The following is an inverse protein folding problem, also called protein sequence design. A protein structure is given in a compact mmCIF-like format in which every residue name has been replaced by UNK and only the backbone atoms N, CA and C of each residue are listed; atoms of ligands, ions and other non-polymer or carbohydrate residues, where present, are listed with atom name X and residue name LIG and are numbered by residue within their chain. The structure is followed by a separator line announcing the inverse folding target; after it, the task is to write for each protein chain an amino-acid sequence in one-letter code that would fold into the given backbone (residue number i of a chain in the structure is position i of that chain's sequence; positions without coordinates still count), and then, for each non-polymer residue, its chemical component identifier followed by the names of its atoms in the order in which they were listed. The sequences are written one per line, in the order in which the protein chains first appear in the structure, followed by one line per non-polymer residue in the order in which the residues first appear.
data_IF_444845971238
#
_entry.id   IF_444845971238
#
_cell.length_a   1.000
_cell.length_b   1.000
_cell.length_c   1.000
_cell.angle_alpha   90.00
_cell.angle_beta   90.00
_cell.angle_gamma   90.00
#
_symmetry.space_group_name_H-M   'P 1'
#
loop_
_entity.id
_entity.type
_entity.pdbx_description
1 polymer ?
#
# COMPACT_ATOMS: atom_id res chain seq x y z
N UNK A 1 -11.12 79.22 -7.30
CA UNK A 1 -12.64 79.62 -6.56
C UNK A 1 -13.69 78.06 -6.85
N UNK A 2 -14.02 77.46 -6.15
CA UNK A 2 -14.91 76.30 -6.28
C UNK A 2 -16.13 76.62 -7.21
N UNK A 3 -16.73 75.42 -7.81
CA UNK A 3 -18.29 74.57 -8.19
C UNK A 3 -18.83 75.33 -8.90
N UNK A 4 -19.11 74.73 -10.09
CA UNK A 4 -20.86 74.30 -10.14
C UNK A 4 -21.71 74.35 -11.40
N UNK A 5 -21.40 73.34 -12.34
CA UNK A 5 -22.12 73.45 -13.56
C UNK A 5 -22.57 72.18 -13.57
N UNK A 6 -24.04 72.13 -13.02
CA UNK A 6 -25.49 71.16 -14.00
C UNK A 6 -25.17 71.31 -15.39
N UNK A 7 -25.47 70.00 -16.16
CA UNK A 7 -26.86 70.11 -16.48
C UNK A 7 -27.68 68.81 -16.05
N UNK A 8 -29.18 68.73 -16.41
CA UNK A 8 -30.02 68.09 -16.48
C UNK A 8 -29.93 67.44 -18.12
N UNK A 9 -30.40 66.03 -18.89
CA UNK A 9 -30.46 65.57 -19.99
C UNK A 9 -30.84 64.05 -19.64
N UNK A 10 -32.53 64.02 -19.66
CA UNK A 10 -32.86 62.78 -19.29
C UNK A 10 -32.94 62.36 -21.26
N UNK A 11 -32.36 60.98 -21.25
CA UNK A 11 -32.34 60.01 -22.84
C UNK A 11 -32.92 58.97 -22.10
N UNK A 12 -33.90 58.45 -22.84
CA UNK A 12 -34.69 56.91 -22.78
C UNK A 12 -33.66 55.75 -22.67
N UNK A 13 -32.93 55.09 -22.01
CA UNK A 13 -32.23 53.67 -21.87
C UNK A 13 -33.28 52.68 -21.30
N UNK A 14 -33.21 52.26 -22.80
CA UNK A 14 -34.52 50.99 -22.86
C UNK A 14 -34.33 49.54 -21.43
N UNK A 15 -35.90 49.60 -21.41
CA UNK A 15 -36.09 49.03 -20.13
C UNK A 15 -35.71 47.30 -20.86
N UNK A 16 -35.61 47.05 -21.48
CA UNK A 16 -34.76 45.41 -22.16
C UNK A 16 -33.30 45.41 -21.61
N UNK A 17 -32.61 46.23 -21.05
CA UNK A 17 -31.17 46.02 -20.78
C UNK A 17 -30.77 45.68 -19.35
N UNK A 18 -31.81 45.96 -17.96
CA UNK A 18 -31.96 45.49 -16.82
C UNK A 18 -32.57 44.40 -16.81
N UNK A 19 -33.09 43.49 -17.73
CA UNK A 19 -33.37 42.13 -17.09
C UNK A 19 -32.49 41.13 -17.22
N UNK A 20 -31.28 41.18 -18.16
CA UNK A 20 -30.24 40.22 -18.59
C UNK A 20 -28.76 40.35 -17.66
N UNK A 21 -29.13 40.77 -16.46
CA UNK A 21 -28.31 40.73 -14.96
C UNK A 21 -28.19 40.27 -14.43
N UNK A 22 -29.38 39.48 -14.29
CA UNK A 22 -30.14 38.11 -13.25
C UNK A 22 -30.37 36.80 -13.63
N UNK A 23 -29.72 35.88 -14.80
CA UNK A 23 -29.61 34.84 -14.92
C UNK A 23 -28.37 34.24 -13.79
N UNK A 24 -29.13 33.96 -12.61
CA UNK A 24 -28.12 33.24 -11.60
C UNK A 24 -27.96 31.72 -12.62
N UNK A 25 -26.56 31.43 -12.36
CA UNK A 25 -26.18 30.41 -12.15
C UNK A 25 -27.16 29.66 -10.95
N UNK A 26 -27.74 28.99 -11.38
CA UNK A 26 -28.60 27.96 -10.28
C UNK A 26 -28.22 26.41 -10.31
N UNK A 27 -26.92 26.41 -9.63
CA UNK A 27 -26.64 25.43 -9.52
C UNK A 27 -27.06 24.20 -8.35
N UNK A 28 -27.56 23.08 -9.30
CA UNK A 28 -28.15 22.02 -9.29
C UNK A 28 -27.46 21.24 -8.23
N UNK A 29 -27.55 20.84 -7.18
CA UNK A 29 -27.47 19.51 -6.56
C UNK A 29 -28.30 18.57 -5.93
N UNK A 30 -27.18 17.22 -6.27
CA UNK A 30 -28.49 16.23 -6.19
C UNK A 30 -27.50 15.57 -5.06
N UNK A 31 -28.71 14.94 -4.35
CA UNK A 31 -28.25 14.26 -2.72
C UNK A 31 -28.81 12.85 -2.72
N UNK A 32 -28.47 11.94 -2.28
CA UNK A 32 -28.41 11.02 -1.90
C UNK A 32 -29.13 10.64 -0.41
N UNK A 33 -30.11 10.65 0.15
CA UNK A 33 -31.04 11.08 1.58
C UNK A 33 -31.25 9.34 2.01
N UNK A 34 -30.70 8.97 2.95
CA UNK A 34 -31.56 7.97 4.21
C UNK A 34 -32.27 8.54 5.22
N UNK A 35 -33.02 7.88 5.23
CA UNK A 35 -34.21 7.74 7.04
C UNK A 35 -34.33 6.68 7.35
N UNK A 36 -34.46 6.82 8.60
CA UNK A 36 -34.29 5.77 9.69
C UNK A 36 -35.27 6.75 10.96
N UNK A 37 -36.72 5.96 10.55
CA UNK A 37 -37.32 6.11 12.01
C UNK A 37 -37.56 4.72 13.17
N UNK A 38 -36.76 4.87 14.49
CA UNK A 38 -36.64 3.34 14.88
C UNK A 38 -37.26 2.87 15.99
N UNK A 39 -38.70 2.92 15.57
CA UNK A 39 -39.97 2.42 16.59
C UNK A 39 -39.97 1.11 17.32
N UNK A 40 -39.78 0.11 16.23
CA UNK A 40 -40.50 -1.44 16.89
C UNK A 40 -38.80 -2.56 17.05
N UNK A 41 -37.83 -2.38 16.64
CA UNK A 41 -36.22 -2.37 16.92
C UNK A 41 -35.11 -1.74 17.55
N UNK A 42 -36.07 -0.42 19.20
CA UNK A 42 -34.64 -0.05 19.24
C UNK A 42 -35.01 -0.91 20.91
N UNK A 43 -33.44 -0.21 21.41
CA UNK A 43 -33.14 -0.89 22.58
C UNK A 43 -34.27 -0.31 23.80
N UNK A 44 -34.36 -0.79 24.71
CA UNK A 44 -35.31 -0.33 25.83
C UNK A 44 -34.87 0.72 26.47
N UNK A 45 -33.38 1.13 26.32
CA UNK A 45 -32.85 2.64 27.37
C UNK A 45 -33.62 3.60 25.76
N UNK A 46 -33.72 3.38 24.71
CA UNK A 46 -34.04 4.07 23.81
C UNK A 46 -35.60 4.48 23.74
N UNK A 47 -36.43 3.52 23.96
CA UNK A 47 -37.58 3.59 24.31
C UNK A 47 -38.26 4.08 25.43
N UNK A 48 -37.14 4.21 26.17
CA UNK A 48 -37.54 4.54 27.51
C UNK A 48 -37.80 6.44 27.53
N UNK A 49 -36.06 7.03 27.20
CA UNK A 49 -36.37 8.19 26.29
C UNK A 49 -36.77 8.79 25.65
N UNK A 50 -37.87 8.10 24.41
CA UNK A 50 -38.77 8.14 23.81
C UNK A 50 -39.90 8.82 24.16
N UNK A 51 -40.34 8.22 25.19
CA UNK A 51 -41.50 8.29 26.15
C UNK A 51 -41.29 9.52 27.17
N UNK A 52 -39.75 9.67 27.91
CA UNK A 52 -39.60 10.63 28.96
C UNK A 52 -39.51 11.91 27.55
N UNK A 53 -38.66 12.40 26.85
CA UNK A 53 -38.51 13.30 26.18
C UNK A 53 -39.75 13.71 25.13
N UNK A 54 -40.72 12.90 24.57
CA UNK A 54 -41.55 12.55 23.54
C UNK A 54 -40.59 13.03 22.31
N UNK A 55 -39.67 12.60 21.98
CA UNK A 55 -39.12 12.48 20.99
C UNK A 55 -39.34 11.97 20.08
N UNK A 56 -39.47 11.60 18.77
CA UNK A 56 -38.93 10.69 17.84
C UNK A 56 -37.70 10.25 17.48
N UNK A 57 -37.50 9.11 17.52
CA UNK A 57 -36.07 8.11 17.30
C UNK A 57 -35.81 8.26 15.87
N UNK A 58 -35.87 9.02 15.18
CA UNK A 58 -35.58 9.28 13.66
C UNK A 58 -34.55 9.84 13.44
N UNK A 59 -33.93 9.62 12.36
CA UNK A 59 -32.35 9.94 12.36
C UNK A 59 -32.47 10.35 10.40
N UNK A 60 -31.34 11.15 9.81
CA UNK A 60 -31.48 11.10 8.38
C UNK A 60 -29.75 11.61 8.36
N UNK A 61 -29.46 10.50 7.24
CA UNK A 61 -28.20 11.57 6.18
C UNK A 61 -28.26 11.72 5.03
N UNK A 62 -27.46 12.76 4.52
CA UNK A 62 -27.30 12.54 3.51
C UNK A 62 -26.11 12.79 2.45
N UNK A 63 -26.03 12.53 1.14
CA UNK A 63 -24.56 12.97 0.74
C UNK A 63 -24.73 13.54 -0.75
N UNK A 64 -24.01 14.76 -1.13
CA UNK A 64 -24.20 15.04 -2.20
C UNK A 64 -23.10 14.70 -3.45
N UNK A 65 -23.68 14.01 -4.26
CA UNK A 65 -23.11 13.19 -5.50
C UNK A 65 -21.81 13.64 -6.24
N UNK A 66 -21.33 15.17 -6.21
CA UNK A 66 -20.81 16.02 -6.85
C UNK A 66 -19.92 16.90 -6.04
N UNK A 67 -18.77 16.52 -4.93
CA UNK A 67 -17.85 17.29 -4.33
C UNK A 67 -16.56 16.84 -3.48
N UNK A 68 -16.01 16.88 -2.59
CA UNK A 68 -15.67 16.28 -1.53
C UNK A 68 -16.52 16.41 -0.57
N UNK A 69 -17.10 15.62 0.16
CA UNK A 69 -18.22 15.74 0.71
C UNK A 69 -17.87 16.21 2.06
N UNK A 70 -18.54 17.34 2.79
CA UNK A 70 -18.33 18.01 4.05
C UNK A 70 -19.94 17.62 4.33
N UNK A 71 -19.82 16.68 5.83
CA UNK A 71 -20.75 16.87 6.14
C UNK A 71 -21.43 17.69 7.36
N UNK A 72 -22.41 18.17 7.32
CA UNK A 72 -23.13 19.43 8.27
C UNK A 72 -24.30 18.70 8.98
N UNK A 73 -24.03 19.13 10.33
CA UNK A 73 -24.72 18.40 11.30
C UNK A 73 -26.43 19.80 11.08
N UNK A 74 -27.59 19.29 11.16
CA UNK A 74 -28.67 20.00 11.53
C UNK A 74 -29.09 18.87 12.77
N UNK A 75 -30.68 20.26 13.16
CA UNK A 75 -31.41 19.79 13.97
C UNK A 75 -32.70 20.55 13.74
N UNK A 76 -33.63 20.04 12.98
CA UNK A 76 -34.31 20.67 12.06
C UNK A 76 -33.71 22.02 11.19
N UNK A 77 -32.90 22.88 11.93
CA UNK A 77 -32.21 23.52 11.03
C UNK A 77 -30.37 23.25 10.99
N UNK A 78 -29.87 24.22 10.60
CA UNK A 78 -28.46 23.71 10.24
C UNK A 78 -27.30 24.16 11.53
N UNK A 79 -26.78 23.61 12.47
CA UNK A 79 -25.91 23.71 13.53
C UNK A 79 -24.66 24.49 12.37
N UNK A 80 -23.41 25.42 13.72
CA UNK A 80 -22.58 26.52 12.94
C UNK A 80 -21.87 24.73 12.58
N UNK A 81 -20.60 25.22 11.40
CA UNK A 81 -20.17 24.23 10.90
C UNK A 81 -18.65 23.57 12.12
N UNK A 82 -18.87 24.62 13.49
CA UNK A 82 -17.74 24.65 14.27
C UNK A 82 -17.85 23.33 14.73
N UNK A 83 -19.15 22.44 14.61
CA UNK A 83 -19.78 21.17 15.69
C UNK A 83 -19.41 20.30 14.29
N UNK A 84 -19.60 20.31 13.00
CA UNK A 84 -19.64 19.12 11.61
C UNK A 84 -18.16 18.67 11.50
N UNK A 85 -17.27 19.00 12.32
CA UNK A 85 -15.59 18.97 11.94
C UNK A 85 -15.85 17.20 11.76
N UNK A 86 -15.15 16.57 10.14
CA UNK A 86 -14.79 15.04 10.08
C UNK A 86 -15.91 14.34 9.98
N UNK A 87 -17.39 14.83 9.75
CA UNK A 87 -18.55 14.26 9.19
C UNK A 87 -18.36 14.29 8.01
N UNK A 88 -18.45 13.24 6.89
CA UNK A 88 -18.29 13.00 5.47
C UNK A 88 -19.86 12.95 5.12
N UNK A 89 -20.82 13.15 5.73
CA UNK A 89 -21.99 13.13 5.06
C UNK A 89 -23.00 13.93 5.83
N UNK A 90 -24.04 14.28 5.54
CA UNK A 90 -24.98 15.16 6.38
C UNK A 90 -25.61 14.53 7.59
N UNK A 91 -26.15 14.81 8.65
CA UNK A 91 -26.63 14.37 9.86
C UNK A 91 -27.95 15.35 10.25
N UNK A 92 -28.82 14.96 10.05
CA UNK A 92 -30.34 14.98 10.25
C UNK A 92 -30.84 14.56 12.37
N UNK A 93 -31.08 14.73 13.18
CA UNK A 93 -31.78 13.89 13.81
C UNK A 93 -32.37 15.00 15.14
N UNK A 94 -33.71 14.29 15.80
CA UNK A 94 -33.85 15.63 16.85
C UNK A 94 -33.23 15.40 18.13
N UNK A 95 -32.06 16.21 17.87
CA UNK A 95 -30.79 16.05 19.05
C UNK A 95 -30.96 17.25 20.37
N UNK A 96 -30.95 17.01 21.17
CA UNK A 96 -30.68 18.00 22.53
C UNK A 96 -29.28 18.87 21.92
N UNK A 97 -30.02 19.85 22.35
CA UNK A 97 -28.90 21.27 21.85
C UNK A 97 -28.52 21.92 23.42
N UNK A 98 -27.34 22.77 23.02
CA UNK A 98 -26.86 23.20 24.60
C UNK A 98 -27.67 24.58 24.59
N UNK A 99 -27.78 25.28 25.62
CA UNK A 99 -28.82 26.65 25.52
C UNK A 99 -28.57 27.69 24.95
N UNK A 100 -27.34 28.16 24.19
CA UNK A 100 -26.85 28.62 23.23
C UNK A 100 -26.94 28.00 21.98
N UNK A 101 -27.74 27.06 21.67
CA UNK A 101 -28.71 26.26 20.66
C UNK A 101 -27.35 26.13 19.47
N UNK A 102 -25.80 25.99 20.02
CA UNK A 102 -24.86 26.06 19.11
C UNK A 102 -24.04 24.85 18.73
N UNK A 103 -24.45 23.76 19.87
CA UNK A 103 -23.29 22.41 19.80
C UNK A 103 -25.16 21.22 20.38
N UNK A 104 -24.46 20.49 20.23
CA UNK A 104 -25.20 19.14 20.43
C UNK A 104 -25.01 19.21 22.27
N UNK A 105 -25.49 18.39 23.46
CA UNK A 105 -25.12 17.67 24.42
C UNK A 105 -24.92 17.10 24.47
N UNK A 106 -23.79 17.02 24.99
CA UNK A 106 -22.65 15.79 25.13
C UNK A 106 -22.64 14.88 26.31
N UNK A 107 -22.79 13.35 26.68
CA UNK A 107 -22.37 13.11 28.07
C UNK A 107 -20.79 13.08 28.74
N UNK A 108 -20.81 13.70 29.83
CA UNK A 108 -19.61 14.36 30.68
C UNK A 108 -19.87 13.16 31.95
N UNK A 109 -18.50 13.49 32.50
CA UNK A 109 -18.14 12.40 33.77
C UNK A 109 -19.14 13.82 34.88
N UNK A 110 -19.93 15.00 34.51
CA UNK A 110 -20.43 15.66 35.26
C UNK A 110 -21.56 15.79 34.79
N UNK A 111 -21.79 15.59 33.78
CA UNK A 111 -23.65 15.26 33.11
C UNK A 111 -24.29 14.21 32.55
N UNK A 112 -23.11 13.14 33.21
CA UNK A 112 -23.87 11.84 33.55
C UNK A 112 -25.69 11.63 33.66
N UNK A 113 -26.14 12.09 34.73
CA UNK A 113 -27.12 12.62 34.24
C UNK A 113 -28.00 13.92 33.53
N UNK A 114 -27.81 13.94 32.88
CA UNK A 114 -28.64 14.91 31.64
C UNK A 114 -29.16 14.00 30.54
N UNK A 115 -30.37 14.03 30.78
CA UNK A 115 -31.07 13.07 29.47
C UNK A 115 -30.52 13.07 28.12
N UNK A 116 -31.05 15.09 27.66
CA UNK A 116 -30.68 14.81 26.68
C UNK A 116 -29.32 14.67 26.10
N UNK A 117 -28.18 15.17 27.14
CA UNK A 117 -26.82 13.99 26.51
C UNK A 117 -27.05 12.28 26.10
N UNK A 118 -27.30 11.65 27.31
CA UNK A 118 -27.77 10.43 27.07
C UNK A 118 -29.04 10.07 25.59
N UNK A 119 -29.69 11.02 25.47
CA UNK A 119 -30.55 10.94 24.14
C UNK A 119 -29.94 10.77 22.65
N UNK A 120 -28.66 12.36 22.91
CA UNK A 120 -27.96 12.02 21.38
C UNK A 120 -27.19 11.45 21.73
N UNK A 121 -26.44 9.96 22.21
CA UNK A 121 -26.01 9.11 22.53
C UNK A 121 -26.42 7.51 21.83
N UNK A 122 -27.29 7.94 22.85
CA UNK A 122 -28.58 7.00 22.03
C UNK A 122 -29.01 6.99 20.59
N UNK A 123 -29.55 7.98 20.01
CA UNK A 123 -29.71 8.42 18.69
C UNK A 123 -28.85 7.95 17.80
N UNK A 124 -27.24 8.85 18.27
CA UNK A 124 -26.10 8.71 17.22
C UNK A 124 -25.82 7.14 17.20
N UNK A 125 -25.68 6.23 18.49
CA UNK A 125 -25.68 4.84 18.47
C UNK A 125 -26.33 3.78 17.86
N UNK A 126 -28.08 4.37 17.98
CA UNK A 126 -28.82 3.32 17.52
C UNK A 126 -29.53 3.59 16.36
N UNK A 127 -29.50 4.87 16.19
CA UNK A 127 -30.26 5.32 14.72
C UNK A 127 -29.98 6.38 13.51
N UNK A 128 -28.49 6.87 13.77
CA UNK A 128 -27.80 7.65 13.24
C UNK A 128 -26.66 6.87 12.56
N UNK A 129 -26.39 5.67 13.02
CA UNK A 129 -25.84 4.49 12.54
C UNK A 129 -26.76 3.89 11.66
N UNK A 130 -27.51 3.38 11.63
CA UNK A 130 -28.05 2.41 10.76
C UNK A 130 -28.55 3.16 9.79
N UNK A 131 -28.80 4.89 9.82
CA UNK A 131 -29.54 5.54 8.75
C UNK A 131 -27.96 5.54 7.52
N UNK A 132 -26.95 5.70 8.59
CA UNK A 132 -25.34 5.81 7.52
C UNK A 132 -25.13 4.40 7.03
N UNK A 133 -25.30 3.53 7.45
CA UNK A 133 -25.19 2.10 7.42
C UNK A 133 -26.35 1.98 5.55
N UNK A 134 -27.34 2.23 5.66
CA UNK A 134 -27.81 2.02 4.88
C UNK A 134 -28.19 2.59 3.54
N UNK A 135 -27.50 4.10 3.77
CA UNK A 135 -26.51 5.11 2.59
C UNK A 135 -25.35 4.82 2.42
N UNK A 136 -24.63 3.58 2.78
CA UNK A 136 -24.02 3.30 2.32
C UNK A 136 -24.18 2.25 2.00
N UNK A 137 -25.15 1.18 2.18
CA UNK A 137 -25.30 -0.14 1.37
C UNK A 137 -26.28 0.36 -0.02
N UNK A 138 -26.74 1.61 -0.24
CA UNK A 138 -27.44 1.77 -1.07
C UNK A 138 -26.40 2.19 -2.08
N UNK A 139 -25.62 3.29 -1.73
CA UNK A 139 -24.40 3.66 -2.63
C UNK A 139 -23.52 2.02 -3.44
N UNK A 140 -23.53 1.28 -2.45
CA UNK A 140 -22.86 0.36 -2.60
C UNK A 140 -23.50 -0.66 -3.71
N UNK A 141 -24.87 -0.63 -4.10
CA UNK A 141 -25.66 -1.55 -4.68
C UNK A 141 -25.89 -1.07 -5.81
N UNK A 142 -26.10 0.51 -6.09
CA UNK A 142 -26.56 1.40 -7.13
C UNK A 142 -25.21 2.34 -8.49
N UNK A 143 -23.83 2.28 -7.07
CA UNK A 143 -23.02 2.88 -7.95
C UNK A 143 -21.76 1.66 -8.21
N UNK A 144 -21.39 1.31 -9.37
CA UNK A 144 -20.32 0.83 -10.17
C UNK A 144 -19.02 1.13 -9.05
N UNK A 145 -18.80 2.28 -9.94
CA UNK A 145 -17.57 2.82 -8.99
C UNK A 145 -18.02 2.80 -7.57
N UNK A 146 -16.50 2.23 -6.13
CA UNK A 146 -16.80 2.61 -4.90
C UNK A 146 -16.59 3.73 -4.55
N UNK A 147 -15.90 5.06 -5.29
CA UNK A 147 -15.56 6.33 -5.55
C UNK A 147 -17.04 6.96 -3.74
N UNK A 148 -18.09 6.84 -4.32
CA UNK A 148 -18.81 7.33 -3.61
C UNK A 148 -19.36 6.50 -2.27
N UNK A 149 -18.80 5.32 -2.42
CA UNK A 149 -18.52 4.48 -1.19
C UNK A 149 -17.71 4.64 -0.43
N UNK A 150 -16.66 4.86 -0.61
CA UNK A 150 -15.67 6.06 -0.16
C UNK A 150 -15.82 7.03 0.52
N UNK A 151 -15.93 7.67 -0.20
CA UNK A 151 -16.84 9.42 -0.31
C UNK A 151 -17.75 9.14 0.92
N UNK A 152 -18.45 8.34 1.00
CA UNK A 152 -19.45 8.16 2.28
C UNK A 152 -19.03 7.80 3.47
N UNK A 153 -17.97 6.95 3.85
CA UNK A 153 -16.84 6.33 5.37
C UNK A 153 -16.69 7.96 5.83
N UNK A 154 -16.60 7.62 7.26
CA UNK A 154 -16.21 8.84 8.28
C UNK A 154 -14.48 8.61 8.06
N UNK A 155 -13.95 9.98 8.21
CA UNK A 155 -12.54 10.44 8.63
C UNK A 155 -12.08 10.06 9.85
N UNK A 156 -11.74 9.02 10.11
CA UNK A 156 -11.69 8.60 11.65
C UNK A 156 -10.25 9.34 11.97
N UNK A 157 -9.57 9.86 11.09
CA UNK A 157 -8.22 11.20 11.41
C UNK A 157 -8.85 12.29 12.18
N UNK A 158 -10.08 12.83 11.87
CA UNK A 158 -10.34 14.11 12.04
C UNK A 158 -11.78 14.31 12.79
N UNK A 159 -12.66 13.52 12.69
CA UNK A 159 -14.17 13.07 13.45
C UNK A 159 -13.72 13.41 14.78
N UNK A 160 -14.27 14.01 15.37
CA UNK A 160 -14.32 14.56 16.98
C UNK A 160 -14.67 12.84 17.77
N UNK A 161 -13.70 12.66 18.82
CA UNK A 161 -13.77 11.69 19.78
C UNK A 161 -15.96 11.06 20.36
N UNK A 162 -16.40 12.75 20.12
CA UNK A 162 -18.04 12.88 20.21
C UNK A 162 -18.69 11.69 19.61
N UNK A 163 -17.81 11.50 18.52
CA UNK A 163 -19.25 10.63 17.27
C UNK A 163 -18.49 9.40 17.37
N UNK A 164 -17.64 8.92 18.63
CA UNK A 164 -16.55 7.62 17.97
C UNK A 164 -18.16 6.49 18.56
N UNK A 165 -19.01 6.78 19.09
CA UNK A 165 -20.64 5.77 19.48
C UNK A 165 -21.07 5.84 17.80
N UNK A 166 -20.63 6.57 16.65
CA UNK A 166 -21.45 5.91 15.42
C UNK A 166 -20.46 5.04 15.04
N UNK A 167 -18.99 5.39 15.17
CA UNK A 167 -18.23 4.86 14.55
C UNK A 167 -18.21 3.51 14.24
N UNK A 168 -18.22 2.47 15.85
CA UNK A 168 -18.27 1.41 16.00
C UNK A 168 -19.45 0.58 15.19
N UNK A 169 -20.48 0.96 15.43
CA UNK A 169 -21.86 0.09 14.94
C UNK A 169 -21.72 0.18 13.20
N UNK A 170 -21.32 1.43 12.66
CA UNK A 170 -20.86 1.48 11.65
C UNK A 170 -19.68 0.47 10.92
N UNK A 171 -18.67 0.70 11.45
CA UNK A 171 -18.02 -0.38 11.32
C UNK A 171 -17.89 -2.04 11.13
N UNK A 172 -18.48 -2.16 11.96
CA UNK A 172 -18.84 -3.33 12.45
C UNK A 172 -19.81 -4.00 11.09
N UNK A 173 -20.79 -3.48 10.66
CA UNK A 173 -21.62 -3.37 9.36
C UNK A 173 -20.65 -3.46 8.15
N UNK A 174 -20.14 -2.43 7.77
CA UNK A 174 -19.06 -2.42 6.82
C UNK A 174 -17.74 -3.09 6.61
N UNK A 175 -17.19 -3.40 7.59
CA UNK A 175 -16.24 -4.35 7.31
C UNK A 175 -17.16 -6.12 7.08
N UNK A 176 -17.97 -5.79 7.31
CA UNK A 176 -18.74 -7.50 6.94
C UNK A 176 -19.71 -7.23 5.63
N UNK A 177 -19.56 -5.92 5.03
CA UNK A 177 -20.42 -5.82 3.56
C UNK A 177 -19.15 -5.71 2.42
N UNK A 178 -19.09 -6.49 1.14
CA UNK A 178 -18.30 -6.35 0.21
C UNK A 178 -18.29 -4.50 -0.25
N UNK A 179 -17.52 -4.01 -0.24
CA UNK A 179 -17.24 -2.74 -0.48
C UNK A 179 -15.95 -2.22 -1.11
N UNK A 180 -15.11 -3.16 -1.24
CA UNK A 180 -13.74 -2.95 -1.42
C UNK A 180 -13.66 -3.52 -2.68
N UNK A 181 -12.61 -2.38 -3.65
CA UNK A 181 -12.90 -2.91 -5.01
C UNK A 181 -11.66 -2.98 -5.22
N UNK A 182 -11.57 -4.35 -5.90
CA UNK A 182 -10.38 -5.20 -6.31
C UNK A 182 -10.09 -4.92 -8.06
N UNK A 183 -8.94 -5.16 -8.00
CA UNK A 183 -8.16 -4.57 -9.06
C UNK A 183 -8.94 -6.25 -10.12
N UNK A 184 -9.97 -7.15 -10.04
CA UNK A 184 -10.11 -7.84 -11.09
C UNK A 184 -11.99 -7.06 -11.25
N UNK A 185 -11.83 -5.60 -10.56
CA UNK A 185 -13.51 -4.95 -10.46
C UNK A 185 -14.64 -5.81 -10.03
N UNK A 186 -14.52 -6.65 -8.97
CA UNK A 186 -15.38 -7.52 -8.18
C UNK A 186 -14.92 -6.28 -6.36
N UNK A 187 -16.04 -6.30 -5.94
CA UNK A 187 -15.97 -5.56 -4.60
C UNK A 187 -15.81 -7.06 -3.68
N UNK A 188 -15.08 -6.65 -2.62
CA UNK A 188 -14.84 -7.96 -1.68
C UNK A 188 -15.11 -7.13 -0.08
N UNK A 189 -14.57 -8.13 0.52
CA UNK A 189 -14.89 -7.86 1.98
C UNK A 189 -13.59 -7.37 2.47
N UNK A 190 -13.01 -6.40 3.29
CA UNK A 190 -11.59 -6.40 3.85
C UNK A 190 -10.45 -6.88 4.37
N UNK A 191 -11.26 -7.95 4.94
CA UNK A 191 -10.52 -9.39 5.30
C UNK A 191 -10.18 -10.49 4.39
N UNK A 192 -10.75 -10.56 2.98
CA UNK A 192 -10.22 -10.51 2.24
C UNK A 192 -9.79 -10.11 1.07
N UNK A 193 -8.85 -9.21 1.47
CA UNK A 193 -7.99 -8.63 0.31
C UNK A 193 -6.58 -7.74 1.24
N UNK A 194 -5.98 -7.38 0.16
CA UNK A 194 -4.52 -7.10 0.14
C UNK A 194 -4.59 -5.62 0.00
N UNK A 195 -4.17 -4.51 0.46
CA UNK A 195 -4.80 -2.96 -0.03
C UNK A 195 -3.20 -2.87 -0.41
N UNK A 196 -3.24 -1.93 -1.26
CA UNK A 196 -2.17 -1.70 -1.45
C UNK A 196 -1.67 -0.10 -1.05
N UNK A 197 -0.11 -0.33 -0.45
CA UNK A 197 0.02 0.51 0.19
C UNK A 197 1.01 1.34 -0.90
N UNK A 198 1.85 1.60 -1.84
CA UNK A 198 2.42 1.61 -2.46
C UNK A 198 2.26 3.03 -3.18
N UNK A 199 1.18 3.61 -3.48
CA UNK A 199 0.62 4.66 -3.85
C UNK A 199 1.59 6.00 -3.81
N UNK A 200 2.62 5.70 -2.77
CA UNK A 200 3.56 6.88 -2.77
C UNK A 200 5.18 6.47 -3.45
N UNK A 201 5.03 5.23 -4.06
CA UNK A 201 6.27 4.91 -4.64
C UNK A 201 6.43 5.54 -5.95
N UNK A 202 7.38 6.42 -6.07
CA UNK A 202 7.20 7.42 -7.68
C UNK A 202 7.63 6.09 -8.88
N UNK A 203 7.89 5.17 -8.52
CA UNK A 203 8.17 4.61 -9.82
C UNK A 203 6.87 3.69 -10.23
N UNK A 204 6.12 3.98 -11.34
CA UNK A 204 4.81 3.05 -11.88
C UNK A 204 5.49 1.71 -12.01
N UNK A 205 6.33 1.90 -12.63
CA UNK A 205 7.04 -0.09 -13.18
C UNK A 205 7.26 -0.66 -12.26
N UNK A 206 8.01 -0.10 -11.26
CA UNK A 206 7.96 -1.11 -10.11
C UNK A 206 6.54 -1.26 -9.14
N UNK A 207 5.93 -0.67 -8.99
CA UNK A 207 4.56 -1.01 -8.54
C UNK A 207 4.07 -1.73 -9.41
N UNK A 208 3.73 -1.91 -11.06
CA UNK A 208 3.24 -2.61 -11.40
C UNK A 208 4.00 -4.56 -11.40
N UNK A 209 5.39 -4.29 -11.07
CA UNK A 209 5.96 -5.39 -11.34
C UNK A 209 5.47 -6.36 -10.00
N UNK A 210 5.10 -5.09 -8.47
CA UNK A 210 4.74 -5.82 -7.32
C UNK A 210 3.22 -6.41 -7.60
N UNK A 211 1.90 -5.50 -8.29
CA UNK A 211 0.72 -6.13 -8.48
C UNK A 211 0.75 -7.00 -9.16
N UNK A 212 1.71 -7.50 -10.10
CA UNK A 212 2.01 -8.61 -11.32
C UNK A 212 2.30 -9.70 -10.35
N UNK A 213 2.55 -9.65 -9.28
CA UNK A 213 3.20 -11.04 -8.10
C UNK A 213 1.43 -11.72 -7.53
N UNK A 214 1.25 -10.32 -7.56
CA UNK A 214 -0.85 -11.22 -6.93
C UNK A 214 -1.53 -11.32 -7.67
N UNK A 215 -2.85 -12.44 -7.54
CA UNK A 215 -3.90 -12.01 -7.95
C UNK A 215 -4.71 -10.90 -8.07
N UNK A 216 -5.52 -10.98 -8.83
CA UNK A 216 -5.76 -9.55 -9.36
C UNK A 216 -7.18 -9.23 -7.83
N UNK A 217 -7.64 -10.92 -7.79
CA UNK A 217 -8.98 -10.42 -6.83
C UNK A 217 -8.54 -10.47 -5.51
N UNK A 218 -7.20 -10.50 -5.02
CA UNK A 218 -6.51 -10.07 -4.29
C UNK A 218 -6.42 -8.97 -3.28
N UNK A 219 -5.92 -7.97 -4.68
CA UNK A 219 -5.65 -6.73 -4.51
C UNK A 219 -6.36 -5.66 -4.46
N UNK A 220 -6.82 -4.28 -3.65
CA UNK A 220 -7.41 -3.49 -3.54
C UNK A 220 -6.89 -2.46 -3.95
N UNK A 221 -7.66 -1.21 -4.22
CA UNK A 221 -7.02 0.51 -4.23
C UNK A 221 -8.15 0.98 -3.29
N UNK A 222 -7.49 1.25 -2.55
CA UNK A 222 -8.55 2.45 -1.25
C UNK A 222 -8.02 3.35 -1.28
N UNK A 223 -8.85 5.07 -1.37
CA UNK A 223 -8.52 6.01 -0.21
C UNK A 223 -7.52 6.10 0.41
N UNK A 224 -6.67 6.42 1.22
CA UNK A 224 -5.76 6.66 2.65
C UNK A 224 -6.81 6.92 3.74
N UNK A 225 -7.61 7.99 3.43
CA UNK A 225 -9.02 7.90 4.32
C UNK A 225 -9.79 6.68 4.93
N UNK A 226 -10.14 5.99 3.69
CA UNK A 226 -11.08 4.83 3.63
C UNK A 226 -9.63 3.86 4.61
N UNK A 227 -8.60 3.27 4.31
CA UNK A 227 -7.62 2.91 4.59
C UNK A 227 -7.50 3.35 6.30
N UNK A 228 -7.32 4.51 6.88
CA UNK A 228 -6.99 4.82 8.15
C UNK A 228 -8.65 4.45 8.72
N UNK A 229 -9.84 4.39 8.18
CA UNK A 229 -10.96 4.48 8.84
C UNK A 229 -11.21 2.68 9.07
N UNK A 230 -10.23 1.61 8.06
CA UNK A 230 -10.42 0.38 8.49
C UNK A 230 -9.18 0.17 9.51
N UNK A 231 -8.33 0.37 9.73
CA UNK A 231 -7.03 0.27 10.51
C UNK A 231 -7.30 0.68 11.79
N UNK A 232 -8.25 1.57 12.15
CA UNK A 232 -9.14 2.52 13.90
C UNK A 232 -9.47 1.12 14.10
N UNK A 233 -9.82 0.10 13.26
CA UNK A 233 -11.20 -0.71 14.05
C UNK A 233 -11.35 -2.22 13.88
N UNK A 234 -10.18 -2.52 12.88
CA UNK A 234 -9.74 -3.97 12.47
C UNK A 234 -8.83 -4.57 13.64
N UNK A 235 -9.33 -5.25 14.34
CA UNK A 235 -8.64 -5.99 15.53
C UNK A 235 -7.33 -6.96 15.15
N UNK A 236 -7.16 -7.44 13.85
CA UNK A 236 -6.37 -8.59 13.05
C UNK A 236 -5.76 -7.47 12.13
N UNK A 237 -5.17 -6.52 12.18
CA UNK A 237 -4.96 -5.63 10.88
C UNK A 237 -5.58 -5.40 9.52
N UNK A 238 -5.33 -4.50 8.87
CA UNK A 238 -5.57 -4.66 7.21
C UNK A 238 -4.62 -5.51 6.89
N UNK A 239 -4.68 -6.04 6.04
CA UNK A 239 -3.54 -7.08 4.95
C UNK A 239 -2.93 -5.72 3.89
N UNK A 240 -1.82 -5.45 4.36
CA UNK A 240 -0.65 -4.60 3.09
C UNK A 240 -0.11 -5.16 2.40
N UNK A 241 0.36 -4.82 1.51
CA UNK A 241 1.26 -5.01 0.77
C UNK A 241 2.69 -4.90 1.75
N UNK A 242 3.55 -5.88 1.78
CA UNK A 242 4.38 -5.90 2.66
C UNK A 242 5.86 -7.28 2.16
N UNK A 243 7.19 -7.09 2.46
CA UNK A 243 8.19 -7.72 1.74
C UNK A 243 8.05 -8.83 2.04
N UNK A 244 7.39 -9.96 3.28
CA UNK A 244 7.65 -11.42 3.17
C UNK A 244 5.99 -11.74 2.23
N UNK A 245 4.92 -11.24 2.56
CA UNK A 245 3.47 -11.52 1.75
C UNK A 245 4.44 -11.60 0.64
N UNK A 246 5.11 -10.14 -0.36
CA UNK A 246 5.83 -9.95 -1.79
C UNK A 246 6.37 -11.71 -1.91
N UNK A 247 7.38 -11.94 -1.05
CA UNK A 247 8.09 -13.55 -1.15
C UNK A 247 7.43 -14.39 -0.82
N UNK A 248 5.89 -14.04 -0.41
CA UNK A 248 5.06 -16.14 -0.72
C UNK A 248 4.72 -15.66 -2.14
N UNK A 249 3.89 -15.05 -2.51
CA UNK A 249 3.14 -14.10 -3.69
C UNK A 249 3.88 -14.21 -4.76
N UNK A 250 5.27 -14.40 -5.11
CA UNK A 250 6.08 -14.27 -6.12
C UNK A 250 5.94 -16.31 -6.91
N UNK A 251 6.02 -16.54 -8.23
CA UNK A 251 6.04 -17.61 -8.48
C UNK A 251 6.81 -17.16 -10.08
N UNK A 252 7.37 -18.30 -10.62
CA UNK A 252 8.06 -18.24 -11.58
C UNK A 252 7.28 -17.57 -13.01
N UNK A 253 6.09 -17.76 -12.81
CA UNK A 253 4.94 -17.18 -13.71
C UNK A 253 5.04 -15.74 -13.95
N UNK A 254 5.18 -15.17 -12.09
CA UNK A 254 4.45 -13.71 -12.39
C UNK A 254 6.08 -12.63 -12.71
N UNK A 255 7.14 -13.92 -12.26
CA UNK A 255 8.56 -12.58 -12.99
C UNK A 255 8.61 -13.12 -14.17
N UNK A 256 7.58 -13.19 -15.19
CA UNK A 256 7.09 -13.09 -16.65
C UNK A 256 7.74 -11.91 -17.10
N UNK A 257 8.45 -11.58 -17.90
CA UNK A 257 8.26 -9.73 -18.89
C UNK A 257 8.38 -8.33 -17.62
N UNK A 258 9.16 -8.97 -16.60
CA UNK A 258 9.39 -8.09 -15.68
C UNK A 258 10.77 -7.46 -16.35
N UNK A 259 11.26 -6.47 -16.36
CA UNK A 259 12.83 -6.06 -16.80
C UNK A 259 13.44 -6.36 -15.60
N UNK A 260 14.82 -6.18 -16.38
CA UNK A 260 16.19 -6.67 -14.82
C UNK A 260 15.82 -5.96 -13.91
N UNK A 261 15.92 -4.12 -14.21
CA UNK A 261 15.65 -2.93 -13.48
C UNK A 261 14.89 -3.89 -12.59
N UNK A 262 13.32 -3.54 -12.91
CA UNK A 262 12.26 -3.86 -12.07
C UNK A 262 11.82 -5.37 -11.59
N UNK A 263 13.04 -6.49 -11.60
CA UNK A 263 13.12 -7.51 -10.86
C UNK A 263 14.53 -7.59 -9.53
N UNK A 264 15.22 -6.31 -9.89
CA UNK A 264 16.16 -5.69 -9.27
C UNK A 264 15.78 -4.88 -8.13
N UNK A 265 14.84 -4.39 -7.98
CA UNK A 265 13.66 -3.31 -7.15
C UNK A 265 12.84 -4.37 -6.38
N UNK A 266 12.63 -5.66 -7.27
CA UNK A 266 11.70 -6.06 -6.25
C UNK A 266 12.29 -6.96 -5.52
N UNK A 267 13.52 -7.60 -5.76
CA UNK A 267 15.09 -7.82 -4.83
C UNK A 267 14.99 -6.89 -3.74
N UNK A 268 15.36 -5.46 -4.03
CA UNK A 268 15.64 -4.83 -3.22
C UNK A 268 14.75 -4.69 -2.25
N UNK A 269 13.38 -4.84 -2.21
CA UNK A 269 11.98 -4.85 -1.68
C UNK A 269 12.01 -6.12 -0.17
N UNK A 270 12.33 -7.41 -1.46
CA UNK A 270 12.37 -8.52 -0.88
C UNK A 270 13.27 -9.00 0.26
N UNK A 271 14.10 -8.58 0.02
CA UNK A 271 15.41 -8.58 1.06
C UNK A 271 15.03 -7.31 2.54
N UNK A 272 13.97 -6.48 2.44
CA UNK A 272 13.30 -6.13 4.09
C UNK A 272 12.85 -6.76 4.73
N UNK A 273 12.24 -8.28 4.10
CA UNK A 273 11.57 -9.07 4.81
C UNK A 273 13.14 -10.21 5.63
N UNK A 274 12.28 -11.08 6.56
CA UNK A 274 12.94 -12.16 7.39
C UNK A 274 13.74 -13.08 6.18
N UNK A 275 14.78 -13.32 6.71
CA UNK A 275 15.95 -14.53 5.86
C UNK A 275 14.94 -16.04 5.37
N UNK A 276 14.08 -17.00 5.98
CA UNK A 276 12.82 -17.54 6.02
C UNK A 276 12.23 -16.96 5.01
N UNK A 277 11.78 -15.94 4.98
CA UNK A 277 10.29 -15.34 4.01
C UNK A 277 10.86 -15.60 2.36
N UNK A 278 12.28 -15.28 2.86
CA UNK A 278 13.15 -15.42 0.91
C UNK A 278 13.24 -16.20 0.62
N UNK A 279 13.41 -17.97 1.26
CA UNK A 279 13.40 -19.23 1.17
C UNK A 279 12.62 -19.50 -0.03
N UNK A 280 12.68 -20.37 -1.21
CA UNK A 280 12.70 -20.55 -2.50
C UNK A 280 11.67 -19.01 -3.48
N UNK A 281 11.97 -18.11 -2.90
CA UNK A 281 12.02 -17.16 -4.26
C UNK A 281 12.97 -16.79 -5.33
N UNK A 282 12.79 -17.03 -6.33
CA UNK A 282 13.11 -16.82 -7.59
C UNK A 282 14.07 -15.37 -7.61
N UNK A 283 14.63 -14.67 -6.72
CA UNK A 283 14.84 -13.36 -6.92
C UNK A 283 16.37 -13.62 -6.63
N UNK A 284 17.31 -14.19 -6.55
CA UNK A 284 18.57 -14.31 -6.65
C UNK A 284 19.50 -14.57 -8.21
N UNK A 285 20.14 -13.09 -8.28
CA UNK A 285 20.56 -12.78 -9.49
C UNK A 285 21.96 -13.52 -10.01
N UNK A 286 22.15 -14.03 -10.41
CA UNK A 286 23.53 -14.90 -10.83
C UNK A 286 24.50 -14.23 -12.09
N UNK A 287 25.98 -14.52 -12.30
CA UNK A 287 27.20 -13.89 -12.40
C UNK A 287 26.61 -13.44 -14.31
N UNK A 288 26.08 -15.01 -14.83
CA UNK A 288 25.87 -15.52 -16.12
C UNK A 288 24.50 -14.66 -16.68
N UNK A 289 23.67 -13.23 -15.98
CA UNK A 289 22.94 -13.02 -16.28
C UNK A 289 21.40 -13.77 -15.83
N UNK A 290 21.64 -15.14 -15.72
CA UNK A 290 20.43 -15.48 -14.68
C UNK A 290 19.44 -15.25 -13.58
N UNK A 291 18.97 -15.78 -13.19
CA UNK A 291 18.77 -15.62 -11.76
C UNK A 291 17.78 -17.05 -11.29
N UNK A 292 17.80 -17.31 -9.92
CA UNK A 292 17.66 -18.77 -9.57
C UNK A 292 16.63 -17.91 -7.88
N UNK A 293 15.88 -19.29 -7.16
CA UNK A 293 15.92 -19.21 -6.20
C UNK A 293 16.79 -19.16 -4.46
N UNK A 294 16.57 -18.46 -3.85
CA UNK A 294 16.86 -18.92 -2.40
C UNK A 294 16.27 -20.17 -2.07
N UNK A 295 17.62 -20.68 -1.53
CA UNK A 295 17.46 -22.21 -0.74
C UNK A 295 17.65 -22.07 0.72
N UNK A 296 16.99 -23.49 1.04
CA UNK A 296 17.67 -22.95 2.62
C UNK A 296 19.00 -23.63 2.81
N UNK A 297 20.24 -23.31 3.64
CA UNK A 297 21.74 -23.91 3.51
C UNK A 297 20.87 -25.72 4.18
N UNK A 298 21.46 -26.56 3.35
CA UNK A 298 21.39 -28.14 3.30
C UNK A 298 22.32 -28.92 2.10
N UNK A 299 22.95 -29.87 2.85
CA UNK A 299 24.39 -30.56 2.18
C UNK A 299 23.89 -31.12 0.63
N UNK A 300 22.82 -31.03 0.20
CA UNK A 300 22.40 -31.31 -1.20
C UNK A 300 22.55 -30.27 -2.24
N UNK A 301 22.66 -28.63 -1.60
CA UNK A 301 21.77 -27.50 -2.05
C UNK A 301 23.40 -27.27 -2.75
N UNK A 302 23.58 -26.74 -3.66
CA UNK A 302 24.36 -26.31 -4.55
C UNK A 302 25.27 -25.32 -4.42
N UNK A 303 26.33 -24.62 -4.11
CA UNK A 303 26.41 -23.24 -3.32
C UNK A 303 26.89 -22.37 -4.01
N UNK A 304 26.21 -21.11 -3.92
CA UNK A 304 26.62 -19.80 -4.34
C UNK A 304 27.36 -18.59 -4.14
N UNK A 305 28.32 -18.23 -4.65
CA UNK A 305 29.57 -17.90 -4.18
C UNK A 305 29.37 -16.26 -4.35
N UNK A 306 29.15 -15.51 -3.09
CA UNK A 306 29.61 -14.10 -3.32
C UNK A 306 30.56 -13.71 -3.25
N UNK A 307 31.24 -13.15 -4.28
CA UNK A 307 33.03 -12.61 -4.42
C UNK A 307 33.25 -11.20 -4.17
N UNK A 308 33.87 -10.96 -2.82
CA UNK A 308 33.66 -9.55 -2.62
C UNK A 308 34.94 -8.86 -3.74
N UNK A 309 34.96 -7.52 -3.68
CA UNK A 309 35.52 -6.58 -4.85
C UNK A 309 36.62 -7.28 -4.80
N UNK A 310 37.45 -7.49 -3.69
CA UNK A 310 39.08 -7.76 -3.90
C UNK A 310 39.12 -9.24 -4.59
N UNK A 311 38.08 -9.84 -4.81
CA UNK A 311 38.15 -11.10 -5.58
C UNK A 311 37.20 -11.11 -6.91
N UNK A 312 36.80 -9.71 -6.99
CA UNK A 312 36.09 -9.73 -8.01
C UNK A 312 36.98 -10.18 -9.71
N UNK A 313 37.91 -10.49 -9.56
CA UNK A 313 38.60 -11.11 -10.52
C UNK A 313 38.61 -13.06 -10.69
N UNK A 314 37.70 -13.66 -9.63
CA UNK A 314 37.89 -14.53 -9.35
C UNK A 314 36.86 -15.30 -10.42
N UNK A 315 35.34 -14.23 -10.74
CA UNK A 315 34.86 -15.26 -11.48
C UNK A 315 34.98 -15.33 -13.10
N UNK A 316 36.09 -14.20 -13.44
CA UNK A 316 36.79 -14.15 -14.84
C UNK A 316 37.84 -15.30 -15.14
N UNK A 317 38.72 -16.07 -14.17
CA UNK A 317 39.22 -17.21 -14.17
C UNK A 317 38.52 -18.53 -14.18
N UNK A 318 37.44 -18.35 -13.46
CA UNK A 318 36.45 -19.61 -13.04
C UNK A 318 35.61 -19.67 -14.29
N UNK A 319 35.61 -19.61 -15.79
CA UNK A 319 34.93 -19.65 -16.72
C UNK A 319 33.95 -21.20 -17.04
N UNK A 320 32.57 -20.84 -17.61
CA UNK A 320 31.68 -21.84 -17.04
C UNK A 320 31.01 -22.08 -15.92
N UNK A 321 31.56 -21.76 -14.56
CA UNK A 321 31.19 -21.53 -13.44
C UNK A 321 30.13 -20.07 -13.23
N UNK A 322 29.60 -19.47 -14.55
CA UNK A 322 28.67 -17.81 -13.80
C UNK A 322 28.14 -18.53 -13.07
N UNK A 323 26.66 -19.54 -12.88
CA UNK A 323 25.89 -19.74 -12.56
C UNK A 323 26.12 -19.83 -10.68
N UNK A 324 27.48 -20.24 -10.87
CA UNK A 324 27.84 -20.67 -9.26
C UNK A 324 27.66 -19.20 -8.55
N UNK A 325 28.24 -17.54 -9.30
CA UNK A 325 28.44 -16.45 -8.64
C UNK A 325 27.24 -15.82 -8.87
N UNK A 326 27.25 -15.09 -7.20
CA UNK A 326 26.36 -14.02 -8.26
C UNK A 326 26.92 -12.55 -8.48
N UNK A 327 25.82 -11.64 -9.04
CA UNK A 327 26.10 -11.20 -10.12
C UNK A 327 27.23 -9.87 -9.44
N UNK A 328 28.01 -9.57 -10.06
CA UNK A 328 28.89 -8.34 -9.63
C UNK A 328 28.57 -6.99 -9.76
N UNK A 329 27.40 -6.73 -10.37
CA UNK A 329 26.82 -5.24 -10.74
C UNK A 329 25.51 -4.90 -10.25
N UNK A 330 25.61 -5.34 -8.69
CA UNK A 330 24.32 -5.09 -7.97
C UNK A 330 24.87 -3.99 -7.10
N UNK A 331 23.92 -2.99 -6.62
CA UNK A 331 23.70 -1.64 -6.06
C UNK A 331 24.47 -1.94 -4.93
N UNK A 332 24.90 -0.78 -4.26
CA UNK A 332 25.68 -1.09 -2.67
C UNK A 332 24.52 -1.55 -1.56
N UNK A 333 23.50 -0.93 -1.86
CA UNK A 333 22.51 -1.04 -0.40
C UNK A 333 22.06 -2.61 -0.79
N UNK A 334 21.80 -3.51 -1.42
CA UNK A 334 21.68 -4.77 -2.29
C UNK A 334 22.75 -5.61 -1.62
N UNK A 335 24.10 -5.18 -2.08
CA UNK A 335 24.87 -6.10 -1.49
C UNK A 335 25.48 -5.85 -0.10
N UNK A 336 24.91 -5.03 0.79
CA UNK A 336 25.44 -4.55 2.22
C UNK A 336 24.23 -5.73 3.02
N UNK A 337 23.01 -5.65 2.04
CA UNK A 337 22.45 -6.87 3.05
C UNK A 337 22.37 -8.26 2.11
N UNK A 338 22.77 -8.11 1.29
CA UNK A 338 23.03 -9.70 1.07
C UNK A 338 24.46 -10.45 1.72
N UNK A 339 25.31 -9.73 2.19
CA UNK A 339 26.80 -10.00 3.15
C UNK A 339 25.96 -10.23 4.68
N UNK A 340 25.05 -9.27 4.98
CA UNK A 340 24.61 -9.82 6.30
C UNK A 340 23.87 -11.13 5.84
N UNK A 341 22.91 -11.41 4.91
CA UNK A 341 22.26 -12.37 5.30
C UNK A 341 23.42 -13.72 4.75
N UNK A 342 24.72 -13.72 3.92
CA UNK A 342 25.56 -14.71 3.66
C UNK A 342 26.15 -15.21 5.22
N UNK A 343 26.51 -13.86 6.18
CA UNK A 343 26.98 -14.26 7.67
C UNK A 343 25.70 -15.22 8.05
N UNK A 344 24.61 -15.07 7.90
CA UNK A 344 23.60 -16.11 8.72
C UNK A 344 23.37 -17.27 8.46
N UNK A 345 23.75 -17.96 7.29
CA UNK A 345 24.47 -19.47 7.01
C UNK A 345 23.05 -19.91 6.61
N UNK A 346 21.91 -19.26 6.72
CA UNK A 346 20.46 -19.66 6.65
C UNK A 346 19.81 -20.02 5.04
N UNK A 347 21.23 -19.50 4.33
CA UNK A 347 20.69 -19.81 2.64
C UNK A 347 21.86 -20.46 2.35
N UNK A 348 22.06 -20.79 1.05
CA UNK A 348 22.89 -21.61 -0.04
C UNK A 348 24.04 -20.87 -0.80
N UNK A 349 23.56 -19.30 -0.39
CA UNK A 349 25.12 -18.40 -0.10
C UNK A 349 25.93 -18.32 0.85
N UNK A 350 27.98 -18.47 0.40
CA UNK A 350 28.82 -18.47 0.96
C UNK A 350 29.39 -17.46 0.22
N UNK A 351 29.88 -16.39 1.10
CA UNK A 351 31.15 -15.57 0.90
C UNK A 351 32.35 -16.62 -0.17
N UNK A 352 32.81 -16.21 -1.28
CA UNK A 352 34.01 -17.01 -1.51
C UNK A 352 35.00 -16.45 -0.83
N UNK A 353 36.00 -17.81 -0.26
CA UNK A 353 37.25 -17.98 0.11
C UNK A 353 38.41 -18.43 -1.01
N UNK A 354 39.83 -17.80 -1.03
CA UNK A 354 40.46 -18.41 -1.90
C UNK A 354 40.36 -20.10 -1.87
N UNK A 355 40.56 -20.55 -0.16
CA UNK A 355 40.54 -21.91 -0.01
C UNK A 355 39.69 -22.98 -1.18
N UNK A 356 38.65 -22.23 -1.37
CA UNK A 356 37.62 -22.95 -2.50
C UNK A 356 38.67 -23.14 -4.02
N UNK A 357 39.11 -22.07 -4.35
CA UNK A 357 39.46 -21.86 -5.47
C UNK A 357 40.13 -23.21 -6.39
N UNK A 358 40.85 -24.17 -5.56
CA UNK A 358 41.35 -25.28 -6.12
C UNK A 358 40.34 -26.14 -6.92
N UNK A 359 39.03 -26.28 -6.01
CA UNK A 359 38.36 -27.31 -6.42
C UNK A 359 37.53 -27.18 -7.01
N UNK A 360 37.45 -25.48 -7.50
CA UNK A 360 36.16 -24.80 -7.92
C UNK A 360 36.98 -25.17 -9.46
N UNK A 361 38.23 -24.25 -9.49
CA UNK A 361 39.35 -24.16 -10.84
C UNK A 361 39.21 -25.40 -12.00
N UNK A 362 38.96 -26.85 -10.88
CA UNK A 362 39.09 -28.52 -11.32
C UNK A 362 37.29 -28.61 -12.36
N UNK A 363 36.51 -27.52 -11.85
CA UNK A 363 34.88 -27.71 -12.58
C UNK A 363 35.42 -26.60 -13.80
N UNK A 364 35.99 -25.89 -14.04
CA UNK A 364 36.14 -24.82 -14.96
C UNK A 364 36.04 -25.63 -16.47
N UNK A 365 35.74 -24.75 -17.37
CA UNK A 365 35.44 -25.34 -18.95
C UNK A 365 36.89 -25.31 -19.77
N UNK A 366 37.66 -25.95 -19.74
CA UNK A 366 38.88 -25.55 -20.84
C UNK A 366 39.08 -25.36 -22.04
N UNK A 367 37.59 -24.61 -22.60
CA UNK A 367 37.52 -24.68 -23.97
C UNK A 367 37.97 -22.92 -24.42
N UNK A 368 37.67 -22.58 -22.99
CA UNK A 368 37.48 -21.05 -22.95
C UNK A 368 38.94 -20.21 -22.85
N UNK A 369 40.21 -21.32 -22.16
CA UNK A 369 41.31 -20.28 -21.49
C UNK A 369 42.27 -20.12 -23.31
N UNK A 370 42.16 -18.68 -22.66
CA UNK A 370 43.22 -17.84 -23.70
C UNK A 370 44.47 -17.28 -23.22
N UNK A 371 45.39 -16.70 -23.60
CA UNK A 371 46.76 -16.11 -23.18
C UNK A 371 46.53 -15.23 -22.25
N UNK A 372 45.30 -14.32 -22.50
CA UNK A 372 44.76 -13.39 -21.62
C UNK A 372 44.10 -13.76 -20.09
N UNK A 373 43.27 -15.27 -20.03
CA UNK A 373 42.87 -15.85 -19.76
C UNK A 373 44.58 -16.15 -18.23
N UNK A 374 45.30 -16.97 -18.87
CA UNK A 374 46.27 -17.25 -18.05
C UNK A 374 47.35 -16.23 -17.60
N UNK A 375 47.24 -15.24 -18.22
CA UNK A 375 47.71 -13.84 -17.61
C UNK A 375 47.16 -13.99 -16.31
N UNK A 376 45.90 -12.97 -16.49
CA UNK A 376 44.95 -13.08 -14.84
C UNK A 376 44.88 -14.60 -13.73
N UNK A 377 44.73 -15.32 -14.46
CA UNK A 377 45.42 -16.55 -13.64
C UNK A 377 46.59 -16.72 -12.71
N UNK A 378 47.79 -16.84 -13.51
CA UNK A 378 48.99 -16.97 -12.63
C UNK A 378 49.30 -15.22 -11.81
N UNK A 379 48.69 -14.56 -12.38
CA UNK A 379 48.97 -13.14 -11.46
C UNK A 379 47.96 -13.51 -10.06
N UNK A 380 46.95 -13.84 -10.35
CA UNK A 380 46.10 -14.27 -9.01
C UNK A 380 46.76 -15.45 -8.14
N UNK A 381 47.01 -16.85 -9.10
CA UNK A 381 48.39 -17.45 -8.42
C UNK A 381 49.48 -17.02 -7.32
N UNK A 382 50.39 -16.28 -8.10
CA UNK A 382 50.67 -15.25 -6.91
C UNK A 382 50.95 -14.86 -5.70
N UNK A 383 49.70 -13.93 -5.99
CA UNK A 383 49.47 -13.22 -5.16
C UNK A 383 48.60 -14.06 -3.99
N UNK A 384 47.93 -14.78 -4.04
CA UNK A 384 47.11 -15.86 -3.35
C UNK A 384 47.70 -17.17 -2.98
N UNK A 385 48.70 -17.73 -3.84
CA UNK A 385 48.82 -18.96 -3.52
C UNK A 385 50.81 -19.52 -3.77
N UNK A 386 51.62 -18.56 -3.59
CA UNK A 386 52.82 -18.10 -4.43
C UNK A 386 53.51 -19.78 -3.54
N UNK A 387 53.16 -19.71 -1.81
CA UNK A 387 53.42 -20.94 -1.10
C UNK A 387 53.10 -22.47 -1.05
N UNK A 388 51.89 -22.88 -1.84
CA UNK A 388 50.91 -23.85 -2.13
C UNK A 388 50.40 -24.00 -3.20
N UNK A 389 51.53 -23.90 -4.21
CA UNK A 389 50.96 -24.49 -5.53
C UNK A 389 51.08 -25.74 -5.70
N UNK A 390 51.62 -26.46 -4.76
CA UNK A 390 51.31 -28.09 -4.31
C UNK A 390 49.46 -27.98 -4.60
N UNK A 391 48.71 -27.49 -4.05
CA UNK A 391 47.70 -27.50 -4.39
C UNK A 391 46.79 -27.51 -5.43
N UNK A 392 47.33 -27.54 -7.24
CA UNK A 392 46.83 -27.62 -8.37
C UNK A 392 47.50 -28.47 -9.26
N UNK A 393 48.13 -29.59 -8.35
CA UNK A 393 48.73 -29.99 -8.66
C UNK A 393 48.27 -31.42 -9.33
N UNK A 394 48.24 -31.52 -10.64
CA UNK A 394 47.49 -32.48 -11.90
C UNK A 394 46.41 -31.54 -12.01
N UNK A 395 46.26 -30.33 -11.99
CA UNK A 395 45.23 -29.69 -12.51
C UNK A 395 46.06 -28.84 -13.85
N UNK A 396 45.07 -28.70 -15.25
CA UNK A 396 45.48 -28.38 -16.51
C UNK A 396 45.16 -26.39 -15.90
N UNK A 397 46.30 -25.72 -15.83
CA UNK A 397 46.51 -24.42 -15.44
C UNK A 397 47.47 -23.96 -16.44
N UNK A 398 47.54 -24.14 -17.49
CA UNK A 398 48.50 -23.90 -18.96
C UNK A 398 47.36 -23.76 -19.74
N UNK A 399 46.90 -22.99 -21.07
CA UNK A 399 46.00 -23.06 -21.90
C UNK A 399 46.98 -24.04 -22.50
N UNK A 400 45.82 -24.17 -23.49
CA UNK A 400 46.21 -25.15 -24.85
C UNK A 400 46.15 -23.87 -25.95
N UNK A 401 47.54 -23.27 -25.58
CA UNK A 401 48.17 -22.33 -27.04
C UNK A 401 48.65 -23.42 -28.28
N UNK A 402 47.87 -23.56 -29.18
CA UNK A 402 48.49 -23.61 -30.43
C UNK A 402 49.71 -22.78 -30.63
N UNK A 403 51.06 -23.06 -30.53
CA UNK A 403 51.82 -22.46 -30.99
C UNK A 403 52.29 -22.60 -32.48
N UNK A 404 52.66 -21.54 -32.89
CA UNK A 404 52.70 -21.33 -34.15
C UNK A 404 53.59 -22.40 -35.16
N UNK A 405 53.96 -22.92 -35.09
CA UNK A 405 55.17 -24.23 -34.65
C UNK A 405 54.74 -25.79 -34.04
N UNK A 406 53.12 -26.28 -33.91
CA UNK A 406 52.90 -26.92 -33.96
C UNK A 406 53.52 -27.62 -32.32
N UNK A 407 53.83 -27.30 -31.42
CA UNK A 407 54.18 -27.48 -30.07
C UNK A 407 53.14 -26.89 -29.33
N UNK A 408 52.58 -28.18 -28.59
CA UNK A 408 51.38 -28.17 -27.28
C UNK A 408 52.57 -28.14 -25.98
N UNK A 409 52.27 -27.27 -25.10
CA UNK A 409 52.64 -26.96 -23.67
C UNK A 409 51.96 -28.10 -23.16
N UNK A 410 53.21 -29.02 -22.80
CA UNK A 410 52.50 -30.41 -21.60
C UNK A 410 52.97 -29.95 -20.59
#
# INVERSE_FOLDING_TARGET
MAHGNAPNGKEAGNLSDRTNLMMNDTKQHKFLISEVLLLRSCDKDLRDFVLLLKSLPLGGCAIQSTNPPSGRLFCSLPLPDSVTHGLSVHINGFFGLTDNRRDLKWVTTETYKDNDGKWNELLIKQVISRTYIKLVEYCNNHFQDSLMVYQCLPDASIISNKWYELLGPVFQEIANTPIVMCLDGHKRLISEVIVNNLADVGDKRFEAAILQCFKNSQVAFIPNKTLKFFQMFHTNGVRLITPSLLCESITDRSLNHISFDARLQLLEYCLRATVESLHNVALLPLLDGSWTMFNCHSKSCEVIYYAHNHEAVVPEILTGLEKKFLNSSLPGNVISIMENIVQTGQTQMKLYNHYDFPQLLKQCCTSQRTGRWAAILWRYLFEKFSDCLNLFEHQDIVPNIEMSEGYRLI
#
